data_IF_763604604907
#
_entry.id   IF_763604604907
#
_cell.length_a   1.000
_cell.length_b   1.000
_cell.length_c   1.000
_cell.angle_alpha   90.00
_cell.angle_beta   90.00
_cell.angle_gamma   90.00
#
_symmetry.space_group_name_H-M   'P 1'
#
loop_
_entity.id
_entity.type
_entity.pdbx_description
1 polymer ?
#
# COMPACT_ATOMS: atom_id res chain seq x y z
N UNK A 1 -6.92 13.90 -5.77
CA UNK A 1 -7.29 14.00 -4.71
C UNK A 1 -5.85 13.74 -3.66
N UNK A 2 -5.83 14.62 -2.36
CA UNK A 2 -4.31 14.14 -1.88
C UNK A 2 -4.36 13.42 -0.26
N UNK A 3 -3.00 12.84 0.02
CA UNK A 3 -3.01 11.67 0.88
C UNK A 3 -2.63 12.51 2.13
N UNK A 4 -3.65 12.86 2.98
CA UNK A 4 -3.38 13.71 4.08
C UNK A 4 -2.39 13.31 5.17
N UNK A 5 -1.75 13.73 6.12
CA UNK A 5 -0.51 13.69 7.22
C UNK A 5 -0.73 12.21 7.70
N UNK A 6 -2.16 11.92 8.22
CA UNK A 6 -2.64 10.63 8.57
C UNK A 6 -1.99 9.25 7.97
N UNK A 7 -2.73 9.66 6.61
CA UNK A 7 -2.39 8.36 5.32
C UNK A 7 -1.09 8.14 5.71
N UNK A 8 -0.26 9.05 5.50
CA UNK A 8 1.04 8.97 5.34
C UNK A 8 1.87 8.43 6.30
N UNK A 9 1.52 9.28 7.44
CA UNK A 9 1.79 8.41 8.59
C UNK A 9 1.69 6.33 8.67
N UNK A 10 0.61 6.31 8.19
CA UNK A 10 -0.54 5.11 8.41
C UNK A 10 0.85 4.24 7.26
N UNK A 11 1.11 4.56 6.29
CA UNK A 11 1.58 3.51 5.07
C UNK A 11 2.79 3.95 5.39
N UNK A 12 3.69 4.56 5.89
CA UNK A 12 5.18 4.95 6.32
C UNK A 12 5.31 3.38 7.35
N UNK A 13 4.56 3.74 8.63
CA UNK A 13 4.77 2.75 9.66
C UNK A 13 3.97 1.43 9.18
N UNK A 14 3.25 1.20 8.10
CA UNK A 14 2.69 -0.35 7.87
C UNK A 14 2.65 -0.30 6.40
N UNK A 15 4.11 -0.32 5.92
CA UNK A 15 4.05 -0.22 4.12
C UNK A 15 3.52 -1.45 3.52
N UNK A 16 2.99 -2.84 3.99
CA UNK A 16 2.52 -3.31 3.88
C UNK A 16 1.36 -3.37 3.32
N UNK A 17 1.17 -3.20 2.23
CA UNK A 17 -0.22 -2.92 1.08
C UNK A 17 -0.72 -3.66 0.32
N UNK A 18 -2.13 -4.35 0.34
CA UNK A 18 -3.14 -5.49 -0.19
C UNK A 18 -3.63 -4.62 -1.55
N UNK A 19 -3.09 -5.11 -2.56
CA UNK A 19 -2.87 -4.67 -4.11
C UNK A 19 -4.35 -4.67 -4.68
N UNK A 20 -5.72 -4.42 -4.45
CA UNK A 20 -6.86 -5.16 -5.13
C UNK A 20 -6.71 -4.54 -6.80
N UNK A 21 -6.53 -5.76 -7.71
CA UNK A 21 -6.93 -5.61 -9.49
C UNK A 21 -7.98 -6.28 -9.53
N UNK A 22 -8.01 -6.39 -11.11
CA UNK A 22 -8.73 -7.09 -11.98
C UNK A 22 -8.22 -7.78 -13.10
N UNK A 23 -8.26 -8.77 -13.51
CA UNK A 23 -7.42 -9.42 -14.15
C UNK A 23 -8.16 -9.58 -15.50
N UNK A 24 -7.89 -10.16 -16.77
CA UNK A 24 -8.41 -10.19 -18.26
C UNK A 24 -9.84 -10.99 -18.14
N UNK A 25 -9.93 -11.84 -17.30
CA UNK A 25 -11.50 -12.71 -17.15
C UNK A 25 -12.54 -11.71 -16.24
N UNK A 26 -11.59 -10.41 -15.49
CA UNK A 26 -12.78 -9.87 -14.95
C UNK A 26 -13.40 -10.40 -13.75
N UNK A 27 -12.17 -11.04 -12.99
CA UNK A 27 -11.93 -11.58 -11.67
C UNK A 27 -11.19 -10.80 -10.66
N UNK A 28 -11.70 -10.92 -9.35
CA UNK A 28 -10.75 -9.83 -8.48
C UNK A 28 -9.87 -10.74 -8.41
N UNK A 29 -8.80 -9.68 -8.00
CA UNK A 29 -7.30 -10.50 -7.45
C UNK A 29 -7.20 -9.83 -6.43
N UNK A 30 -5.72 -10.29 -5.17
CA UNK A 30 -5.25 -9.49 -4.32
C UNK A 30 -4.35 -9.65 -4.09
N UNK A 31 -3.32 -9.16 -4.00
CA UNK A 31 -1.71 -9.16 -3.71
C UNK A 31 -1.60 -8.36 -2.41
N UNK A 32 -0.63 -8.92 -1.49
CA UNK A 32 0.49 -8.00 -1.11
C UNK A 32 1.74 -7.50 -1.33
N UNK A 33 2.32 -5.99 -1.65
CA UNK A 33 3.39 -5.67 -1.87
C UNK A 33 3.49 -4.69 -0.40
N UNK A 34 5.25 -5.45 0.22
CA UNK A 34 6.05 -4.61 1.33
C UNK A 34 6.60 -3.44 0.60
N UNK A 35 6.70 -2.93 -0.47
CA UNK A 35 7.46 -1.89 -0.80
C UNK A 35 6.71 -0.87 -1.11
N UNK A 36 5.78 -0.31 -0.64
CA UNK A 36 5.08 0.60 -0.49
C UNK A 36 5.76 2.20 -0.01
N UNK A 37 5.68 3.16 -1.01
CA UNK A 37 6.33 4.51 -0.60
C UNK A 37 5.11 5.42 -0.46
N UNK A 38 5.42 6.31 -0.25
CA UNK A 38 4.24 8.11 -0.41
C UNK A 38 5.24 8.52 -1.20
N UNK A 39 5.27 8.63 -2.87
CA UNK A 39 6.33 9.52 -3.78
C UNK A 39 6.04 10.90 -3.35
N UNK A 40 4.35 11.13 -3.23
CA UNK A 40 4.26 12.87 -3.18
C UNK A 40 2.95 13.10 -2.50
N UNK A 41 1.93 14.21 -2.31
CA UNK A 41 0.98 13.98 -1.90
C UNK A 41 -0.36 13.36 -2.40
N UNK A 42 -0.13 12.68 -4.04
CA UNK A 42 -0.90 12.25 -5.01
C UNK A 42 -0.53 11.08 -5.41
N UNK A 43 0.73 10.93 -5.03
CA UNK A 43 1.09 9.27 -5.67
C UNK A 43 1.59 8.42 -4.62
N UNK A 44 1.23 7.28 -4.88
CA UNK A 44 1.95 5.88 -4.40
C UNK A 44 2.57 5.47 -5.40
N UNK A 45 3.87 4.75 -4.49
CA UNK A 45 4.54 3.82 -5.27
C UNK A 45 5.11 2.35 -4.39
N UNK A 46 5.18 1.14 -5.18
CA UNK A 46 6.07 0.80 -5.01
C UNK A 46 6.42 -0.27 -6.02
N UNK A 47 7.98 -0.84 -5.43
CA UNK A 47 8.78 -2.18 -6.52
C UNK A 47 8.26 -3.31 -6.94
N UNK A 48 8.04 -3.48 -8.25
CA UNK A 48 7.85 -4.87 -8.60
C UNK A 48 9.30 -5.56 -8.83
N UNK A 49 9.30 -6.81 -7.91
CA UNK A 49 10.34 -7.45 -8.04
C UNK A 49 9.87 -8.90 -8.14
N UNK A 50 8.48 -9.13 -7.44
CA UNK A 50 8.22 -10.47 -7.86
C UNK A 50 6.40 -10.44 -8.51
N UNK A 51 5.58 -9.66 -9.17
CA UNK A 51 4.43 -9.22 -9.29
C UNK A 51 4.35 -9.87 -10.58
N UNK A 52 4.54 -10.84 -11.04
CA UNK A 52 3.60 -11.19 -12.39
C UNK A 52 2.02 -10.51 -12.70
N UNK A 53 1.38 -11.19 -12.20
CA UNK A 53 0.21 -11.28 -11.64
C UNK A 53 -0.64 -9.49 -12.19
N UNK A 54 0.41 -9.23 -10.77
CA UNK A 54 -0.37 -8.05 -10.32
C UNK A 54 0.39 -6.35 -11.46
N UNK A 55 0.94 -6.48 -12.12
CA UNK A 55 1.66 -6.27 -13.20
C UNK A 55 1.01 -6.53 -14.42
N UNK A 56 0.60 -7.46 -14.70
CA UNK A 56 -0.10 -7.78 -16.06
C UNK A 56 -1.98 -7.45 -16.17
N UNK A 57 -2.22 -7.53 -14.91
CA UNK A 57 -3.55 -7.04 -14.69
C UNK A 57 -3.56 -5.37 -14.76
N UNK A 58 -2.66 -4.89 -14.24
CA UNK A 58 -2.38 -3.25 -14.26
C UNK A 58 -2.32 -2.47 -15.31
N UNK A 59 -1.81 -3.42 -16.33
CA UNK A 59 -1.54 -3.03 -18.10
C UNK A 59 -2.30 -3.17 -18.80
N UNK A 60 -3.45 -4.00 -18.38
CA UNK A 60 -4.84 -4.54 -18.83
C UNK A 60 -5.87 -3.89 -18.07
N UNK A 61 -5.82 -3.28 -17.67
CA UNK A 61 -6.50 -2.16 -16.55
C UNK A 61 -5.85 -1.12 -15.18
N UNK A 62 -5.87 -0.06 -15.55
CA UNK A 62 -4.85 0.37 -14.58
C UNK A 62 -5.82 0.78 -13.22
N UNK A 63 -6.98 0.49 -13.14
CA UNK A 63 -7.83 0.43 -11.82
C UNK A 63 -7.34 -0.25 -10.83
N UNK A 64 -7.32 0.15 -9.60
CA UNK A 64 -7.20 -0.58 -8.35
C UNK A 64 -7.14 -0.31 -7.08
N UNK A 65 -7.06 -0.50 -5.95
CA UNK A 65 -7.29 -0.18 -4.68
C UNK A 65 -6.41 -1.16 -3.73
N UNK A 66 -6.07 -0.31 -3.22
CA UNK A 66 -4.64 -0.48 -2.24
C UNK A 66 -5.47 -0.68 -0.85
N UNK A 67 -5.30 -1.16 0.41
CA UNK A 67 -5.34 -1.72 1.55
C UNK A 67 -4.16 -1.70 2.52
N UNK A 68 -4.04 -0.48 3.34
CA UNK A 68 -3.47 -0.44 4.73
C UNK A 68 -4.10 -0.53 5.75
N UNK A 69 -3.35 -1.08 6.29
CA UNK A 69 -3.69 -1.34 8.01
C UNK A 69 -2.87 -1.43 9.19
N UNK A 70 -3.21 -0.89 10.19
CA UNK A 70 -2.43 -0.78 11.54
C UNK A 70 -3.11 -1.84 12.31
N UNK A 71 -2.38 -3.47 12.08
CA UNK A 71 -3.01 -4.71 13.08
C UNK A 71 -3.73 -4.30 14.64
N UNK A 72 -2.77 -3.43 15.22
CA UNK A 72 -2.99 -3.11 16.68
C UNK A 72 -3.80 -2.06 16.99
N UNK A 73 -4.07 -0.97 16.07
CA UNK A 73 -5.16 -0.02 16.33
C UNK A 73 -6.06 -0.41 15.76
N UNK A 74 -6.37 -1.38 14.72
CA UNK A 74 -7.23 -1.90 14.21
C UNK A 74 -8.17 -0.90 13.44
N UNK A 75 -7.04 0.36 12.49
CA UNK A 75 -7.33 1.02 11.72
C UNK A 75 -6.81 0.85 10.28
N UNK A 76 -7.16 1.60 9.71
CA UNK A 76 -6.56 1.80 8.08
C UNK A 76 -7.25 3.23 7.21
N UNK A 77 -6.40 2.58 5.83
CA UNK A 77 -6.92 3.12 4.90
C UNK A 77 -7.35 2.26 3.54
N UNK A 78 -8.09 2.83 2.68
CA UNK A 78 -8.13 2.30 1.50
C UNK A 78 -8.03 3.34 0.38
N UNK A 79 -6.79 3.27 -0.27
CA UNK A 79 -6.32 4.67 -1.77
C UNK A 79 -6.88 3.61 -3.01
N UNK A 80 -7.62 4.23 -3.48
CA UNK A 80 -8.31 4.04 -4.57
C UNK A 80 -7.55 4.98 -5.52
N UNK A 81 -7.16 4.58 -7.28
CA UNK A 81 -6.19 5.18 -7.90
C UNK A 81 -6.30 4.41 -9.50
N UNK A 82 -5.68 4.94 -9.89
CA UNK A 82 -5.25 4.47 -11.96
C UNK A 82 -3.46 4.26 -11.19
N UNK A 83 -2.78 2.85 -11.83
CA UNK A 83 -1.65 2.92 -12.14
C UNK A 83 -1.24 2.83 -13.20
N UNK A 84 0.38 3.69 -13.28
CA UNK A 84 1.20 3.37 -14.34
C UNK A 84 2.42 2.74 -14.09
N UNK A 85 2.77 2.35 -14.45
CA UNK A 85 4.11 1.14 -14.60
C UNK A 85 5.09 1.80 -15.28
N UNK A 86 6.64 2.04 -14.51
CA UNK A 86 7.41 2.56 -15.23
C UNK A 86 8.94 1.73 -15.13
N UNK A 87 9.11 0.99 -16.37
CA UNK A 87 10.08 -0.57 -16.42
C UNK A 87 11.58 0.65 -16.13
N UNK A 88 12.71 -0.13 -15.89
CA UNK A 88 14.20 0.14 -15.30
C UNK A 88 14.33 0.98 -16.85
N UNK A 89 14.16 0.27 -17.50
CA UNK A 89 14.95 1.15 -18.98
C UNK A 89 13.92 2.27 -19.89
N UNK A 90 13.01 2.16 -18.86
CA UNK A 90 12.44 3.55 -19.42
C UNK A 90 12.71 5.11 -18.90
N UNK A 91 12.66 5.62 -20.07
CA UNK A 91 12.72 7.16 -19.76
C UNK A 91 11.72 8.06 -18.66
N UNK A 92 12.52 8.47 -17.36
CA UNK A 92 12.26 8.61 -16.54
C UNK A 92 12.03 8.42 -14.95
N UNK A 93 12.18 6.60 -15.34
CA UNK A 93 12.66 6.10 -14.23
C UNK A 93 13.69 6.33 -12.91
N UNK A 94 14.57 7.22 -13.73
CA UNK A 94 15.37 7.74 -12.43
C UNK A 94 15.00 9.32 -12.63
N UNK A 95 14.22 9.78 -12.98
CA UNK A 95 13.58 10.96 -12.22
C UNK A 95 13.01 10.79 -11.18
N UNK A 96 12.11 9.37 -10.97
CA UNK A 96 11.67 8.83 -9.25
C UNK A 96 12.20 9.19 -8.05
N UNK A 97 12.46 10.15 -7.67
CA UNK A 97 13.14 10.01 -6.37
C UNK A 97 12.88 9.34 -5.39
N UNK A 98 14.30 8.90 -4.53
CA UNK A 98 13.42 9.28 -3.19
C UNK A 98 13.38 7.27 -2.30
N UNK A 99 12.67 6.68 -3.52
CA UNK A 99 12.77 4.85 -3.59
C UNK A 99 14.19 4.38 -3.16
N UNK A 100 15.21 4.94 -4.05
CA UNK A 100 16.10 4.11 -4.14
C UNK A 100 16.88 4.14 -2.28
N UNK A 101 16.64 5.36 -1.60
CA UNK A 101 16.96 5.23 0.03
C UNK A 101 16.27 4.70 0.67
N UNK A 102 14.84 4.22 0.72
CA UNK A 102 14.34 3.82 1.06
C UNK A 102 14.19 1.98 1.16
N UNK A 103 14.31 1.67 0.31
CA UNK A 103 14.82 0.57 -0.15
C UNK A 103 16.27 -0.24 -0.25
N UNK A 104 17.39 0.58 0.12
CA UNK A 104 18.80 -0.08 -0.03
C UNK A 104 18.83 -0.91 -0.86
N UNK A 105 19.64 -2.34 -0.81
CA UNK A 105 20.09 -3.14 -1.84
C UNK A 105 19.14 -3.91 -2.43
N UNK A 106 17.64 -3.75 -2.01
CA UNK A 106 16.28 -4.39 -2.54
C UNK A 106 15.98 -3.73 -3.68
N UNK A 107 16.60 -2.65 -3.84
CA UNK A 107 16.23 -1.54 -5.13
C UNK A 107 17.21 -2.46 -6.23
N UNK A 108 18.10 -2.69 -6.46
CA UNK A 108 19.15 -2.95 -6.97
C UNK A 108 17.69 -4.67 -7.75
N UNK A 109 17.01 -5.00 -7.22
CA UNK A 109 15.86 -6.42 -7.46
C UNK A 109 14.47 -5.60 -8.29
N UNK A 110 14.22 -4.23 -8.51
CA UNK A 110 13.36 -4.14 -8.89
C UNK A 110 13.28 -3.53 -10.58
N UNK A 111 12.44 -4.43 -11.23
CA UNK A 111 12.41 -4.36 -12.33
C UNK A 111 11.59 -2.87 -13.04
N UNK A 112 10.33 -3.01 -12.20
CA UNK A 112 9.29 -1.95 -12.57
C UNK A 112 8.82 -0.98 -11.31
N UNK A 113 8.97 0.05 -11.33
CA UNK A 113 8.03 0.92 -10.39
C UNK A 113 6.51 1.18 -10.95
N UNK A 114 6.28 0.65 -10.03
CA UNK A 114 4.30 0.87 -10.28
C UNK A 114 3.95 1.99 -9.36
N UNK A 115 3.50 3.32 -9.65
CA UNK A 115 3.03 4.32 -9.53
C UNK A 115 1.49 4.43 -9.39
N UNK A 116 0.91 4.87 -8.28
CA UNK A 116 -0.70 5.26 -8.37
C UNK A 116 -1.00 6.34 -7.91
N UNK A 117 -1.82 6.68 -9.19
CA UNK A 117 -2.04 8.36 -8.80
C UNK A 117 -3.32 8.10 -7.72
N UNK A 118 -3.82 8.86 -6.95
CA UNK A 118 -4.80 8.82 -5.86
C UNK A 118 -5.64 9.83 -6.26
N UNK A 119 -7.21 8.80 -6.69
CA UNK A 119 -8.02 9.39 -6.85
C UNK A 119 -9.09 9.37 -5.36
N UNK A 120 -9.14 8.07 -4.56
CA UNK A 120 -9.71 8.72 -3.68
C UNK A 120 -9.20 7.78 -1.92
N UNK A 121 -9.04 8.49 -0.85
CA UNK A 121 -8.66 8.08 0.19
C UNK A 121 -10.09 7.76 1.16
N UNK A 122 -9.96 6.57 1.41
CA UNK A 122 -11.23 6.27 2.60
C UNK A 122 -10.61 5.51 4.49
N UNK A 123 -10.70 6.52 5.14
CA UNK A 123 -10.19 5.61 6.56
C UNK A 123 -11.42 4.74 7.23
N UNK A 124 -10.31 3.61 7.38
CA UNK A 124 -10.95 2.36 8.21
C UNK A 124 -11.24 2.53 9.52
N UNK A 125 -11.96 1.68 10.28
CA UNK A 125 -11.73 1.88 11.92
C UNK A 125 -12.96 -0.55 11.78
N UNK A 126 -12.68 -0.31 12.50
CA UNK A 126 -13.47 -1.88 13.58
C UNK A 126 -14.44 -0.86 14.08
N UNK A 127 -15.41 -1.83 14.27
CA UNK A 127 -16.71 -1.40 14.77
C UNK A 127 -16.98 -1.10 16.62
N UNK A 128 -15.54 -1.70 17.24
CA UNK A 128 -15.39 -1.25 18.67
C UNK A 128 -15.18 0.15 19.38
N UNK A 129 -14.64 0.88 18.66
CA UNK A 129 -14.66 2.47 18.41
C UNK A 129 -16.07 3.38 18.49
N UNK A 130 -16.87 2.88 17.66
CA UNK A 130 -18.76 3.14 17.99
C UNK A 130 -19.07 3.08 18.95
N UNK A 131 -18.77 1.83 20.17
CA UNK A 131 -18.99 1.38 21.27
C UNK A 131 -17.84 2.22 22.53
N UNK A 132 -17.51 3.30 21.89
CA UNK A 132 -16.58 4.17 22.79
C UNK A 132 -14.72 3.78 23.15
N UNK A 133 -14.62 2.23 22.74
CA UNK A 133 -13.26 1.80 22.95
C UNK A 133 -12.34 3.02 22.54
N UNK A 134 -10.90 2.98 23.46
CA UNK A 134 -10.20 4.07 23.33
C UNK A 134 -9.04 3.15 22.47
N UNK A 135 -7.98 4.33 22.00
CA UNK A 135 -6.91 3.52 21.11
C UNK A 135 -5.69 2.63 22.12
N UNK A 136 -5.69 3.01 22.76
CA UNK A 136 -5.02 2.46 24.28
C UNK A 136 -5.59 1.19 24.60
N UNK A 137 -6.57 1.34 25.04
CA UNK A 137 -7.28 -0.26 24.97
C UNK A 137 -7.21 -0.94 23.89
N UNK A 138 -7.28 -0.65 22.89
CA UNK A 138 -6.86 -1.53 21.55
C UNK A 138 -5.85 -2.00 21.32
N UNK A 139 -5.17 -0.87 21.75
CA UNK A 139 -3.47 -0.92 21.95
C UNK A 139 -3.04 -2.23 22.48
N UNK A 140 -3.38 -2.11 23.88
CA UNK A 140 -3.11 -3.14 24.61
C UNK A 140 -3.30 -4.75 24.75
N UNK A 141 -4.91 -4.44 23.98
CA UNK A 141 -5.25 -5.79 23.84
C UNK A 141 -4.54 -6.68 22.21
N UNK A 142 -4.61 -6.01 21.33
CA UNK A 142 -3.89 -6.66 20.33
C UNK A 142 -2.29 -6.76 20.76
N UNK A 143 -1.96 -5.87 21.27
CA UNK A 143 -0.29 -6.35 21.73
C UNK A 143 -0.51 -7.61 22.65
N UNK A 144 -1.47 -7.85 23.58
CA UNK A 144 -1.41 -9.42 24.35
C UNK A 144 -1.83 -10.02 23.44
N UNK A 145 -3.03 -10.19 22.61
CA UNK A 145 -3.08 -11.30 21.43
C UNK A 145 -2.26 -11.31 20.58
N UNK A 146 -0.80 -10.52 20.08
CA UNK A 146 -0.28 -11.04 19.39
C UNK A 146 0.81 -11.82 19.83
N UNK A 147 1.00 -11.29 20.97
CA UNK A 147 1.95 -11.97 22.05
C UNK A 147 2.08 -13.36 22.01
N UNK A 148 0.61 -13.72 22.14
CA UNK A 148 0.25 -14.90 22.48
C UNK A 148 0.72 -15.91 21.54
N UNK A 149 0.34 -15.70 20.03
CA UNK A 149 0.98 -15.91 18.72
C UNK A 149 1.89 -16.80 18.76
N UNK A 150 2.95 -16.21 18.99
CA UNK A 150 4.66 -16.03 19.01
C UNK A 150 5.32 -16.17 20.60
N UNK A 151 5.21 -16.64 21.30
CA UNK A 151 5.49 -17.10 22.68
C UNK A 151 7.01 -16.82 22.71
#
# INVERSE_FOLDING_TARGET
MRLNVAARQLIARFPLGFVATVDAEGLPCVSPKGTFLVLDDGTLGFGNIRSPGTVANLRANPACEVNFIDPFLRKGLRVRGTARIVGSGEAGFDRISGWRAVWGDLADRITDLVLIEVAAVKPLSTPPYDDGVTEDEMLALYKAKYAEIYP
#
